data_IF_309201193914
#
_entry.id   IF_309201193914
#
_cell.length_a   1.000
_cell.length_b   1.000
_cell.length_c   1.000
_cell.angle_alpha   90.00
_cell.angle_beta   90.00
_cell.angle_gamma   90.00
#
_symmetry.space_group_name_H-M   'P 1'
#
loop_
_entity.id
_entity.type
_entity.pdbx_description
1 polymer ?
#
# COMPACT_ATOMS: atom_id res chain seq x y z
N UNK A 1 15.15 21.85 11.56
CA UNK A 1 15.60 22.75 12.83
C UNK A 1 14.79 21.40 13.97
N UNK A 2 13.85 20.66 13.29
CA UNK A 2 12.90 18.97 13.92
C UNK A 2 14.32 17.69 14.22
N UNK A 3 14.52 17.42 13.00
CA UNK A 3 15.33 16.75 12.79
C UNK A 3 16.47 16.31 13.62
N UNK A 4 17.08 17.48 14.06
CA UNK A 4 18.16 17.62 15.01
C UNK A 4 18.00 16.87 16.72
N UNK A 5 16.46 17.66 16.92
CA UNK A 5 16.02 17.47 18.08
C UNK A 5 15.18 15.92 18.25
N UNK A 6 14.74 15.42 17.29
CA UNK A 6 14.07 13.91 17.12
C UNK A 6 15.53 13.26 17.47
N UNK A 7 16.68 13.47 16.78
CA UNK A 7 17.81 12.78 16.95
C UNK A 7 18.08 12.31 17.86
N UNK A 8 17.69 13.67 18.59
CA UNK A 8 18.62 14.11 20.28
C UNK A 8 17.63 13.17 21.75
N UNK A 9 16.40 13.08 21.12
CA UNK A 9 15.50 12.50 21.73
C UNK A 9 15.16 10.51 21.60
N UNK A 10 16.13 10.36 20.54
CA UNK A 10 15.87 9.61 19.82
C UNK A 10 17.09 8.88 20.91
N UNK A 11 18.60 9.46 20.97
CA UNK A 11 19.59 8.99 21.70
C UNK A 11 19.39 9.15 23.12
N UNK A 12 18.46 10.15 23.17
CA UNK A 12 17.80 10.06 25.05
C UNK A 12 17.56 8.96 25.41
N UNK A 13 16.58 8.72 24.97
CA UNK A 13 15.52 7.44 25.37
C UNK A 13 15.86 6.18 25.39
N UNK A 14 17.10 6.07 24.17
CA UNK A 14 17.97 5.07 24.00
C UNK A 14 18.90 4.77 25.39
N UNK A 15 19.77 5.60 25.67
CA UNK A 15 20.55 5.52 26.19
C UNK A 15 20.27 5.53 27.81
N UNK A 16 18.74 6.30 27.76
CA UNK A 16 18.18 5.89 29.45
C UNK A 16 17.69 4.75 29.62
N UNK A 17 17.37 3.78 28.82
CA UNK A 17 16.68 2.65 28.85
C UNK A 17 18.05 1.09 28.90
N UNK A 18 18.73 1.59 28.10
CA UNK A 18 20.34 1.06 28.57
C UNK A 18 20.84 0.96 29.92
N UNK A 19 20.94 2.34 30.35
CA UNK A 19 21.23 2.58 31.63
C UNK A 19 20.30 2.02 32.80
N UNK A 20 19.05 2.09 32.58
CA UNK A 20 17.88 1.58 33.88
C UNK A 20 18.20 -0.18 33.22
N UNK A 21 18.42 -0.51 32.32
CA UNK A 21 18.25 -2.39 32.23
C UNK A 21 19.71 -2.70 32.61
N UNK A 22 21.02 -2.13 32.73
CA UNK A 22 22.12 -2.29 33.08
C UNK A 22 21.79 -2.05 34.77
N UNK A 23 21.20 -1.11 35.37
CA UNK A 23 21.20 -0.62 36.56
C UNK A 23 20.68 -2.06 37.30
N UNK A 24 19.46 -2.41 36.58
CA UNK A 24 18.30 -3.20 37.34
C UNK A 24 19.22 -4.78 37.25
N UNK A 25 19.89 -5.08 36.01
CA UNK A 25 20.23 -6.49 35.63
C UNK A 25 21.57 -6.62 37.39
N UNK A 26 22.61 -5.52 37.04
CA UNK A 26 23.05 -5.07 38.16
C UNK A 26 22.92 -5.47 39.53
N UNK A 27 21.59 -4.79 39.71
CA UNK A 27 21.33 -5.03 40.96
C UNK A 27 20.51 -6.64 41.61
N UNK A 28 19.89 -7.45 40.35
CA UNK A 28 19.42 -8.32 40.44
C UNK A 28 20.24 -9.26 40.28
N UNK A 29 21.58 -9.61 39.59
CA UNK A 29 22.24 -10.68 39.62
C UNK A 29 24.09 -10.44 39.55
N UNK A 30 24.50 -9.37 40.00
CA UNK A 30 26.23 -9.15 40.53
C UNK A 30 26.09 -8.80 42.01
N UNK A 31 24.72 -8.95 42.80
CA UNK A 31 24.89 -8.85 44.39
C UNK A 31 24.81 -10.26 45.14
N UNK A 32 24.73 -11.46 43.99
CA UNK A 32 24.50 -12.39 44.41
C UNK A 32 25.83 -13.61 44.21
N UNK A 33 26.54 -13.86 45.22
CA UNK A 33 28.27 -14.50 45.14
C UNK A 33 28.23 -15.66 44.77
N UNK A 34 28.78 -15.86 44.12
CA UNK A 34 29.75 -17.30 44.17
C UNK A 34 29.14 -18.88 43.01
N UNK A 35 30.48 -18.41 42.17
CA UNK A 35 30.45 -19.77 41.10
C UNK A 35 29.82 -19.91 39.75
N UNK A 36 28.94 -21.04 39.48
CA UNK A 36 28.07 -21.20 38.10
C UNK A 36 27.02 -20.25 38.11
N UNK A 37 26.65 -19.86 39.31
CA UNK A 37 25.77 -18.88 39.56
C UNK A 37 26.40 -17.00 38.82
N UNK A 38 27.43 -17.03 39.07
CA UNK A 38 27.96 -15.76 38.82
C UNK A 38 27.81 -15.55 37.21
N UNK A 39 28.05 -16.61 36.39
CA UNK A 39 27.92 -16.83 34.95
C UNK A 39 26.81 -16.89 34.20
N UNK A 40 25.51 -17.64 35.46
CA UNK A 40 24.11 -17.19 34.85
C UNK A 40 24.20 -16.04 35.18
N UNK A 41 24.25 -14.96 35.96
CA UNK A 41 23.91 -13.81 36.52
C UNK A 41 23.83 -12.63 34.98
N UNK A 42 25.67 -12.80 34.23
CA UNK A 42 26.01 -12.46 34.05
C UNK A 42 25.04 -12.23 32.30
N UNK A 43 25.04 -13.65 31.91
CA UNK A 43 24.05 -13.89 30.86
C UNK A 43 22.97 -13.08 31.03
N UNK A 44 22.19 -13.54 31.59
CA UNK A 44 21.02 -12.86 32.41
C UNK A 44 21.02 -11.22 32.25
N UNK A 45 21.81 -10.52 32.64
CA UNK A 45 22.08 -9.48 32.52
C UNK A 45 22.24 -8.93 30.85
N UNK A 46 23.15 -10.08 30.16
CA UNK A 46 23.27 -9.26 28.87
C UNK A 46 21.78 -9.65 27.92
N UNK A 47 21.01 -10.73 28.80
CA UNK A 47 19.56 -11.35 27.86
C UNK A 47 18.79 -9.87 28.68
N UNK A 48 18.89 -9.19 29.52
CA UNK A 48 17.99 -8.27 29.70
C UNK A 48 18.33 -7.37 29.45
N UNK A 49 19.48 -6.47 29.11
CA UNK A 49 19.85 -5.28 28.08
C UNK A 49 20.03 -5.72 26.82
N UNK A 50 19.34 -6.62 26.28
CA UNK A 50 19.62 -7.48 24.56
C UNK A 50 17.65 -6.57 24.24
N UNK A 51 16.81 -7.55 25.74
CA UNK A 51 15.73 -7.02 25.27
C UNK A 51 15.44 -5.39 25.32
N UNK A 52 15.99 -5.24 26.39
CA UNK A 52 15.77 -3.54 26.46
C UNK A 52 15.96 -3.09 25.49
N UNK A 53 17.38 -3.08 24.63
CA UNK A 53 17.91 -2.65 23.74
C UNK A 53 16.69 -2.17 22.24
N UNK A 54 16.05 -4.15 22.26
CA UNK A 54 15.10 -4.01 21.17
C UNK A 54 13.76 -3.48 21.39
N UNK A 55 13.02 -3.73 22.82
CA UNK A 55 12.04 -2.77 23.33
C UNK A 55 11.81 -1.28 23.18
N UNK A 56 13.50 -0.56 23.63
CA UNK A 56 13.76 0.83 23.19
C UNK A 56 13.52 1.06 21.97
N UNK A 57 14.49 0.60 21.03
CA UNK A 57 14.56 0.69 19.46
C UNK A 57 13.16 0.75 18.54
N UNK A 58 12.22 -0.46 18.97
CA UNK A 58 10.63 -0.48 18.69
C UNK A 58 9.76 0.37 19.17
N UNK A 59 9.83 0.99 20.39
CA UNK A 59 9.22 1.96 20.78
C UNK A 59 10.24 3.04 20.64
N UNK A 60 10.98 3.61 19.73
CA UNK A 60 11.65 5.09 19.34
C UNK A 60 11.05 4.92 18.23
N UNK A 61 11.08 3.62 17.55
CA UNK A 61 10.60 3.76 16.06
C UNK A 61 8.91 3.89 15.85
N UNK A 62 8.34 3.50 17.18
CA UNK A 62 6.83 4.09 16.75
C UNK A 62 6.12 5.37 17.65
N UNK A 63 7.20 5.97 18.20
CA UNK A 63 7.17 7.71 19.03
C UNK A 63 7.96 8.36 17.84
N UNK A 64 9.08 8.17 17.09
CA UNK A 64 9.61 8.84 16.07
C UNK A 64 9.37 8.05 14.42
N UNK A 65 8.70 7.85 13.93
CA UNK A 65 8.79 7.51 12.91
C UNK A 65 9.71 8.46 11.74
N UNK A 66 10.74 7.40 11.24
CA UNK A 66 11.97 8.06 10.40
C UNK A 66 11.37 8.47 8.74
N UNK A 67 10.42 8.65 8.72
CA UNK A 67 9.11 8.89 7.21
C UNK A 67 8.15 10.06 7.57
N UNK A 68 8.06 10.71 6.91
CA UNK A 68 6.15 11.76 7.24
C UNK A 68 5.49 11.18 5.78
N UNK A 69 5.76 10.13 4.81
CA UNK A 69 5.44 10.13 3.46
C UNK A 69 5.18 8.90 3.31
N UNK A 70 4.06 8.27 3.07
CA UNK A 70 3.82 6.57 2.85
C UNK A 70 3.37 6.33 1.08
N UNK A 71 4.32 5.26 0.66
CA UNK A 71 4.22 4.47 -0.54
C UNK A 71 3.30 3.71 -1.14
N UNK A 72 2.80 3.92 -1.67
CA UNK A 72 1.37 2.54 -2.05
C UNK A 72 1.92 2.01 -3.58
N UNK A 73 2.10 0.75 -3.63
CA UNK A 73 2.56 0.38 -5.01
C UNK A 73 1.30 -0.48 -5.37
N UNK A 74 0.78 0.27 -7.25
CA UNK A 74 -0.35 -0.33 -7.52
C UNK A 74 0.41 -1.07 -8.85
N UNK A 75 0.80 -2.37 -9.00
CA UNK A 75 1.73 -2.91 -9.79
C UNK A 75 0.95 -4.02 -10.33
N UNK A 76 0.83 -4.21 -11.63
CA UNK A 76 -0.10 -5.37 -12.81
C UNK A 76 -1.79 -5.07 -12.84
N UNK A 77 -2.31 -5.78 -13.37
CA UNK A 77 -3.69 -5.57 -13.36
C UNK A 77 -4.63 -5.77 -12.11
N UNK A 78 -5.52 -4.83 -12.70
CA UNK A 78 -6.34 -4.42 -10.82
C UNK A 78 -8.02 -4.97 -11.23
N UNK A 79 -7.63 -6.13 -10.10
CA UNK A 79 -9.26 -6.95 -10.02
C UNK A 79 -9.25 -6.61 -8.67
N UNK A 80 -10.80 -7.25 -7.96
CA UNK A 80 -11.13 -7.58 -6.70
C UNK A 80 -10.69 -8.66 -6.04
N UNK A 81 -10.73 -10.00 -7.39
CA UNK A 81 -9.99 -11.13 -7.14
C UNK A 81 -8.80 -11.50 -7.97
N UNK A 82 -7.64 -11.21 -7.47
CA UNK A 82 -6.30 -11.47 -8.66
C UNK A 82 -5.55 -12.67 -8.44
N UNK A 83 -6.37 -13.55 -7.45
CA UNK A 83 -6.01 -15.34 -7.55
C UNK A 83 -6.84 -16.04 -8.31
N UNK A 84 -7.96 -15.68 -9.15
CA UNK A 84 -8.75 -16.33 -9.63
C UNK A 84 -8.15 -16.50 -11.65
N UNK A 85 -8.85 -17.20 -12.23
CA UNK A 85 -7.99 -17.90 -13.17
C UNK A 85 -8.93 -17.04 -14.71
N UNK A 86 -7.59 -15.98 -15.19
CA UNK A 86 -8.24 -15.09 -16.16
C UNK A 86 -7.67 -14.16 -16.49
N UNK A 87 -7.14 -12.65 -17.43
CA UNK A 87 -6.24 -11.81 -17.53
C UNK A 87 -5.91 -11.04 -16.68
N UNK A 88 -6.83 -11.29 -15.34
CA UNK A 88 -6.17 -10.37 -14.34
C UNK A 88 -5.52 -11.09 -13.29
N UNK A 89 -5.17 -12.13 -13.54
CA UNK A 89 -4.95 -13.46 -12.37
C UNK A 89 -2.90 -12.91 -12.26
N UNK A 90 -2.40 -12.51 -11.15
CA UNK A 90 -1.53 -12.15 -10.77
C UNK A 90 -1.17 -10.68 -10.43
N UNK A 91 -2.43 -9.88 -10.73
CA UNK A 91 -2.47 -8.72 -10.54
C UNK A 91 -2.66 -7.93 -9.14
N UNK A 92 -3.37 -6.89 -8.72
CA UNK A 92 -3.26 -6.46 -7.09
C UNK A 92 -4.68 -6.60 -7.02
N UNK A 93 -5.33 -6.76 -5.66
CA UNK A 93 -6.40 -6.82 -4.95
C UNK A 93 -6.66 -5.65 -4.95
N UNK A 94 -7.60 -4.93 -5.49
CA UNK A 94 -8.28 -3.35 -4.70
C UNK A 94 -8.76 -2.93 -4.03
N UNK A 95 -9.03 -4.52 -2.43
CA UNK A 95 -9.54 -4.44 -1.21
C UNK A 95 -8.08 -4.19 -0.62
N UNK A 96 -7.09 -5.01 -0.46
CA UNK A 96 -5.85 -4.31 -0.36
C UNK A 96 -5.48 -2.99 -0.36
N UNK A 97 -5.50 -2.47 -1.66
CA UNK A 97 -4.89 -1.52 -2.10
C UNK A 97 -5.52 -0.28 -1.06
N UNK A 98 -6.66 -0.27 -1.25
CA UNK A 98 -7.93 0.48 -0.33
C UNK A 98 -7.57 0.72 1.39
N UNK A 99 -6.91 -0.82 1.75
CA UNK A 99 -6.82 -0.87 3.07
C UNK A 99 -5.34 -0.52 3.04
N UNK A 100 -4.54 -0.44 2.26
CA UNK A 100 -3.11 0.16 2.58
C UNK A 100 -3.53 1.28 2.46
N UNK A 101 -3.74 2.22 1.98
CA UNK A 101 -4.63 3.65 1.84
C UNK A 101 -4.81 3.90 2.70
N UNK A 102 -5.94 3.61 3.43
CA UNK A 102 -6.71 3.95 4.92
C UNK A 102 -5.70 3.80 5.98
N UNK A 103 -4.97 2.78 5.84
CA UNK A 103 -3.79 2.29 7.07
C UNK A 103 -2.58 3.41 6.92
N UNK A 104 -2.71 3.79 5.79
CA UNK A 104 -1.64 5.55 5.27
C UNK A 104 -2.41 6.51 6.34
N UNK A 105 -3.85 6.50 5.70
CA UNK A 105 -4.22 7.64 6.33
C UNK A 105 -4.37 7.92 7.64
N UNK A 106 -4.49 6.35 8.41
CA UNK A 106 -4.86 6.54 10.04
C UNK A 106 -3.72 6.88 10.88
N UNK A 107 -2.32 6.98 9.71
CA UNK A 107 -0.79 7.05 10.52
C UNK A 107 -0.24 8.25 10.21
N UNK A 108 -0.61 9.06 11.81
CA UNK A 108 -0.13 9.84 12.08
C UNK A 108 1.29 10.76 11.87
N UNK A 109 1.58 9.43 11.37
CA UNK A 109 3.49 9.77 10.54
C UNK A 109 3.00 10.34 9.02
N UNK A 110 2.15 9.48 8.64
CA UNK A 110 2.02 9.90 7.24
C UNK A 110 1.51 11.50 6.54
N UNK A 111 2.66 11.89 6.38
CA UNK A 111 1.79 13.71 5.93
C UNK A 111 1.38 13.64 4.03
N UNK A 112 1.80 12.70 3.26
CA UNK A 112 1.55 12.57 2.02
C UNK A 112 1.34 11.42 1.70
N UNK A 113 0.69 11.01 0.54
CA UNK A 113 0.70 9.88 -0.23
C UNK A 113 1.52 9.68 -1.33
N UNK A 114 2.47 8.93 -1.92
CA UNK A 114 2.91 8.90 -2.81
C UNK A 114 2.75 7.17 -3.67
N UNK A 115 1.81 7.48 -4.57
CA UNK A 115 1.27 6.27 -5.49
C UNK A 115 2.07 5.86 -6.64
N UNK A 116 2.96 4.86 -6.97
CA UNK A 116 3.61 4.02 -7.60
C UNK A 116 2.36 3.08 -8.52
N UNK A 117 2.46 3.82 -9.69
CA UNK A 117 1.65 2.98 -10.61
C UNK A 117 2.50 2.16 -11.64
N UNK A 118 2.47 1.09 -11.70
CA UNK A 118 2.73 0.48 -12.96
C UNK A 118 1.92 -0.89 -13.23
N UNK A 119 0.65 -0.13 -14.14
CA UNK A 119 -0.40 -1.06 -14.69
C UNK A 119 -0.88 -0.96 -15.97
N UNK A 120 -1.65 -1.96 -16.16
CA UNK A 120 -2.35 -1.95 -17.76
C UNK A 120 -3.92 -1.39 -17.06
N UNK A 121 -4.33 -1.25 -16.03
CA UNK A 121 -5.75 -1.25 -15.66
C UNK A 121 -6.18 -2.52 -14.97
N UNK A 122 -7.26 -2.76 -15.06
CA UNK A 122 -8.27 -3.73 -15.08
C UNK A 122 -10.01 -3.47 -14.80
N UNK A 123 -10.65 -4.48 -13.66
CA UNK A 123 -12.02 -4.06 -13.57
C UNK A 123 -12.19 -2.57 -13.32
N UNK A 124 -13.09 -1.85 -13.58
CA UNK A 124 -13.75 -0.69 -13.35
C UNK A 124 -14.33 -0.58 -12.01
N UNK A 125 -15.13 -1.59 -11.45
CA UNK A 125 -15.22 -1.35 -10.29
C UNK A 125 -14.14 -1.02 -8.90
N UNK A 126 -13.59 -1.79 -9.08
CA UNK A 126 -12.04 -1.97 -8.46
C UNK A 126 -10.87 -0.31 -8.70
N UNK A 127 -11.20 -0.46 -9.52
CA UNK A 127 -10.53 0.64 -10.20
C UNK A 127 -11.17 1.81 -9.36
N UNK A 128 -12.12 2.29 -9.20
CA UNK A 128 -13.08 3.72 -9.07
C UNK A 128 -12.99 3.41 -7.30
N UNK A 129 -12.77 2.37 -6.65
CA UNK A 129 -12.81 1.98 -4.97
C UNK A 129 -11.16 2.50 -5.29
N UNK A 130 -10.28 2.34 -5.63
CA UNK A 130 -8.88 2.38 -5.33
C UNK A 130 -8.76 4.07 -5.43
N UNK A 131 -9.52 4.65 -6.45
CA UNK A 131 -9.48 6.14 -6.61
C UNK A 131 -10.09 7.19 -5.74
N UNK A 132 -11.51 6.25 -5.36
CA UNK A 132 -12.04 7.37 -4.31
C UNK A 132 -11.29 7.35 -2.79
N UNK A 133 -10.51 6.06 -2.19
CA UNK A 133 -9.46 5.91 -1.26
C UNK A 133 -8.76 6.85 -1.64
N UNK A 134 -7.30 7.22 -2.79
CA UNK A 134 -6.49 7.72 -2.60
C UNK A 134 -7.24 9.70 -2.50
N UNK A 135 -8.65 9.49 -3.23
CA UNK A 135 -9.46 11.47 -3.08
C UNK A 135 -9.82 11.68 -1.93
N UNK A 136 -9.86 10.49 -0.44
CA UNK A 136 -9.75 10.36 0.50
C UNK A 136 -9.10 11.10 1.33
N UNK A 137 -7.89 10.71 0.80
CA UNK A 137 -6.48 10.95 1.82
C UNK A 137 -6.37 12.34 2.62
N UNK A 138 -6.48 12.54 3.61
CA UNK A 138 -6.33 13.46 4.34
C UNK A 138 -4.78 14.16 4.09
N UNK A 139 -4.32 14.82 3.17
CA UNK A 139 -2.69 15.05 2.70
C UNK A 139 -2.54 15.29 1.04
N UNK A 140 -1.46 15.58 0.80
CA UNK A 140 -1.16 15.66 -0.71
C UNK A 140 -0.54 14.60 -1.03
N UNK A 141 -1.25 14.11 -2.36
CA UNK A 141 -1.33 12.80 -3.21
C UNK A 141 -0.61 12.93 -4.02
N UNK A 142 0.08 12.13 -4.38
CA UNK A 142 1.00 11.92 -5.98
C UNK A 142 1.49 10.92 -6.36
N UNK A 143 0.65 10.72 -7.69
CA UNK A 143 0.94 9.56 -8.61
C UNK A 143 2.15 9.82 -9.49
N UNK A 144 2.77 8.42 -9.34
CA UNK A 144 4.10 8.55 -10.39
C UNK A 144 4.35 6.71 -11.23
N UNK A 145 4.51 7.48 -12.52
CA UNK A 145 5.14 6.27 -13.18
C UNK A 145 6.09 6.18 -13.91
N UNK A 146 6.85 4.69 -13.87
CA UNK A 146 7.92 5.00 -14.80
C UNK A 146 8.15 3.92 -15.86
N UNK A 147 6.83 3.08 -16.19
CA UNK A 147 6.70 2.55 -17.35
C UNK A 147 5.15 2.88 -17.81
N UNK A 148 4.30 2.10 -17.05
CA UNK A 148 3.05 2.08 -17.90
C UNK A 148 1.79 2.54 -16.71
N UNK A 149 1.12 3.24 -17.06
CA UNK A 149 -0.38 3.76 -16.19
C UNK A 149 -1.59 3.94 -17.48
N UNK A 150 -1.78 3.17 -17.39
CA UNK A 150 -3.09 2.73 -18.55
C UNK A 150 -4.72 1.89 -18.11
N UNK A 151 -5.32 2.72 -18.38
CA UNK A 151 -7.05 2.54 -18.08
C UNK A 151 -7.36 2.82 -16.69
N UNK A 152 -7.54 1.98 -16.07
CA UNK A 152 -7.70 1.79 -14.55
C UNK A 152 -6.74 2.45 -13.93
N UNK A 153 -5.58 2.69 -14.44
CA UNK A 153 -4.30 3.11 -13.69
C UNK A 153 -4.56 4.60 -14.00
N UNK A 154 -4.59 4.90 -15.20
CA UNK A 154 -4.93 6.93 -15.42
C UNK A 154 -6.09 7.20 -14.61
N UNK A 155 -7.31 6.13 -14.57
CA UNK A 155 -8.45 6.86 -13.24
C UNK A 155 -8.01 6.42 -11.99
N UNK A 156 -7.08 5.92 -11.34
CA UNK A 156 -6.82 5.87 -9.91
C UNK A 156 -5.65 7.20 -9.97
N UNK A 157 -4.95 7.77 -10.69
CA UNK A 157 -3.86 8.63 -10.79
C UNK A 157 -4.83 10.24 -10.52
N UNK A 158 -6.45 10.12 -11.41
CA UNK A 158 -6.67 10.90 -11.21
C UNK A 158 -7.75 11.77 -10.38
N UNK A 159 -7.51 10.61 -8.85
CA UNK A 159 -7.86 11.13 -7.45
C UNK A 159 -6.30 11.10 -6.76
N UNK A 160 -5.36 11.60 -7.35
CA UNK A 160 -4.14 12.32 -6.43
C UNK A 160 -4.45 13.71 -7.43
N UNK A 161 -3.35 14.59 -6.05
CA UNK A 161 -3.01 16.11 -6.90
C UNK A 161 -2.40 16.18 -8.08
N UNK A 162 -1.55 14.99 -7.63
CA UNK A 162 -0.45 15.60 -8.59
C UNK A 162 -0.28 14.07 -9.84
N UNK A 163 0.57 14.21 -10.93
CA UNK A 163 0.71 12.54 -11.69
C UNK A 163 1.99 13.03 -12.66
N UNK A 164 2.82 12.20 -12.05
CA UNK A 164 4.40 12.52 -12.53
C UNK A 164 4.76 11.57 -13.61
N UNK A 165 5.27 11.54 -14.50
CA UNK A 165 5.81 10.47 -15.75
C UNK A 165 7.15 10.61 -16.27
N UNK A 166 7.94 9.45 -16.41
CA UNK A 166 8.91 9.67 -17.06
C UNK A 166 8.22 10.09 -19.11
N UNK A 167 9.21 10.21 -19.64
CA UNK A 167 9.39 10.75 -21.21
C UNK A 167 8.82 9.39 -21.60
N UNK A 168 9.71 8.31 -21.28
CA UNK A 168 9.43 7.15 -21.66
C UNK A 168 8.14 6.19 -21.54
N UNK A 169 7.45 6.73 -20.45
CA UNK A 169 5.99 6.32 -19.76
C UNK A 169 5.37 6.02 -21.00
N UNK A 170 4.01 4.62 -20.83
CA UNK A 170 3.23 4.67 -21.22
C UNK A 170 2.24 4.94 -20.69
N UNK A 171 1.43 6.28 -21.26
CA UNK A 171 -0.17 7.06 -20.09
C UNK A 171 -0.95 7.22 -21.17
N UNK A 172 -2.07 6.67 -20.39
CA UNK A 172 -3.52 6.90 -21.18
C UNK A 172 -4.08 5.37 -21.34
N UNK A 173 -4.73 5.26 -22.84
CA UNK A 173 -5.68 4.02 -23.01
C UNK A 173 -7.03 4.37 -22.11
N UNK A 174 -7.42 5.49 -22.01
CA UNK A 174 -8.65 5.78 -21.15
C UNK A 174 -9.66 5.27 -22.01
N UNK A 175 -10.48 4.32 -21.06
CA UNK A 175 -11.67 3.31 -21.93
C UNK A 175 -12.59 2.40 -21.51
N UNK A 176 -13.42 2.01 -22.17
CA UNK A 176 -13.86 0.78 -21.43
C UNK A 176 -13.90 -0.38 -22.68
N UNK A 177 -13.57 -1.17 -22.05
CA UNK A 177 -13.32 -2.73 -23.63
C UNK A 177 -14.53 -3.52 -22.66
N UNK A 178 -15.32 -3.79 -23.44
CA UNK A 178 -16.20 -5.20 -23.50
C UNK A 178 -16.13 -5.77 -25.01
N UNK A 179 -15.76 -7.63 -24.08
CA UNK A 179 -16.18 -8.25 -25.58
C UNK A 179 -17.65 -8.83 -25.40
N UNK A 180 -18.30 -8.35 -26.53
CA UNK A 180 -19.59 -9.14 -26.96
C UNK A 180 -19.34 -10.32 -27.60
N UNK A 181 -19.46 -11.30 -27.62
CA UNK A 181 -20.15 -12.79 -28.39
C UNK A 181 -21.02 -12.42 -28.98
N UNK A 182 -20.85 -12.65 -30.22
CA UNK A 182 -21.95 -11.96 -32.13
C UNK A 182 -22.59 -13.76 -31.99
N UNK A 183 -23.56 -14.17 -31.35
CA UNK A 183 -23.87 -15.37 -31.46
C UNK A 183 -25.25 -15.22 -32.08
N UNK A 184 -25.44 -13.92 -33.07
CA UNK A 184 -26.52 -14.09 -33.29
C UNK A 184 -27.08 -15.14 -34.58
N UNK A 185 -25.70 -15.14 -35.71
CA UNK A 185 -26.06 -16.57 -36.45
C UNK A 185 -26.61 -17.65 -35.68
N UNK A 186 -25.69 -18.13 -35.26
CA UNK A 186 -25.98 -19.25 -34.38
C UNK A 186 -27.52 -19.54 -33.70
N UNK A 187 -28.33 -18.23 -32.72
CA UNK A 187 -29.16 -17.99 -32.46
C UNK A 187 -30.37 -18.42 -33.63
N UNK A 188 -30.41 -17.84 -34.68
CA UNK A 188 -31.05 -17.53 -35.88
C UNK A 188 -31.35 -19.33 -36.65
N UNK A 189 -29.84 -19.91 -36.82
CA UNK A 189 -29.69 -21.26 -37.00
C UNK A 189 -30.23 -22.16 -36.15
N UNK A 190 -31.00 -21.74 -34.87
CA UNK A 190 -31.76 -22.60 -33.82
C UNK A 190 -33.19 -22.09 -33.88
N UNK A 191 -33.31 -21.37 -34.58
CA UNK A 191 -34.72 -20.47 -34.60
C UNK A 191 -34.95 -19.58 -33.50
N UNK A 192 -34.00 -18.34 -33.02
CA UNK A 192 -34.26 -17.90 -31.75
C UNK A 192 -33.80 -16.59 -32.50
N UNK A 193 -35.18 -15.23 -32.76
CA UNK A 193 -34.80 -14.47 -33.24
C UNK A 193 -34.72 -13.26 -32.24
N UNK A 194 -33.57 -13.03 -32.07
CA UNK A 194 -33.15 -11.92 -31.29
C UNK A 194 -33.11 -10.33 -31.29
N UNK A 195 -34.30 -9.79 -30.68
CA UNK A 195 -34.88 -8.05 -30.95
C UNK A 195 -33.40 -7.08 -30.79
N UNK A 196 -32.39 -7.06 -31.78
CA UNK A 196 -31.34 -5.93 -31.50
C UNK A 196 -32.11 -4.25 -30.77
N UNK A 197 -31.37 -3.78 -29.95
CA UNK A 197 -31.95 -2.06 -29.90
C UNK A 197 -31.40 -1.25 -31.20
N UNK A 198 -30.57 -1.86 -32.17
CA UNK A 198 -30.13 -1.16 -33.20
C UNK A 198 -31.09 -1.04 -34.20
N UNK A 199 -31.99 -2.15 -34.72
CA UNK A 199 -32.82 -2.03 -35.77
C UNK A 199 -34.14 -1.18 -35.58
N UNK A 200 -34.28 -0.15 -34.38
CA UNK A 200 -35.49 0.51 -34.26
C UNK A 200 -35.02 1.78 -34.85
N UNK A 201 -34.04 2.06 -35.19
CA UNK A 201 -33.90 3.33 -35.67
C UNK A 201 -33.52 3.53 -36.96
N UNK A 202 -34.33 2.82 -38.00
CA UNK A 202 -33.46 2.92 -39.33
C UNK A 202 -35.36 3.06 -39.95
N UNK A 203 -36.15 2.76 -38.93
CA UNK A 203 -37.58 2.62 -39.83
C UNK A 203 -38.61 3.81 -39.40
N UNK A 204 -38.01 4.63 -38.83
CA UNK A 204 -38.43 5.94 -38.94
C UNK A 204 -38.35 7.25 -39.71
N UNK A 205 -37.98 6.73 -40.72
CA UNK A 205 -37.80 8.02 -42.13
C UNK A 205 -38.51 7.17 -43.46
N UNK A 206 -39.73 7.96 -43.06
CA UNK A 206 -40.58 7.50 -44.51
C UNK A 206 -42.09 8.85 -44.26
#
# INVERSE_FOLDING_TARGET
>A
MTDRLQLLARIGLGSVAVVLAGVVGFLLFVRVPDGLAELLGVLLTLGVVAVGLRLSASVTDSLFPGYNTAEVAVEGAISRDPGGVGPTSGGVSADEMVACIERADDDDAAEALVLKLNTPGGEVGPSDEIRDAVAAFDGPTVAYTTDLCASGGVWIASGCDELWARDTSQVGSIGVLGLRPNLSGFLEARGVRGYSATERDTRSGL
#
